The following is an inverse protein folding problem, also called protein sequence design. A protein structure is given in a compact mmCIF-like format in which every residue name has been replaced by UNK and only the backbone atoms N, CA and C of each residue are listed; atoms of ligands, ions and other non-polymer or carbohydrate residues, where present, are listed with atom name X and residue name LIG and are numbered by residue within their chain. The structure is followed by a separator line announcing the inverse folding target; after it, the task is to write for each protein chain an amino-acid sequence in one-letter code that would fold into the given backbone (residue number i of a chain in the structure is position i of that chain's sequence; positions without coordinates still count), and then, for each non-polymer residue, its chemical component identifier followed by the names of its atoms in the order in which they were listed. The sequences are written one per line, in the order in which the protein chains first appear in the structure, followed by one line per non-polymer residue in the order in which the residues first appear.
data_IF_542904358132
#
_entry.id   IF_542904358132
#
_cell.length_a   1.000
_cell.length_b   1.000
_cell.length_c   1.000
_cell.angle_alpha   90.00
_cell.angle_beta   90.00
_cell.angle_gamma   90.00
#
_symmetry.space_group_name_H-M   'P 1'
#
loop_
_entity.id
_entity.type
_entity.pdbx_description
1 polymer ?
#
# COMPACT_ATOMS: atom_id res chain seq x y z
N UNK A 1 10.00 0.75 -32.57
CA UNK A 1 9.25 1.76 -31.34
C UNK A 1 10.12 1.60 -29.91
N UNK A 2 10.89 2.70 -29.89
CA UNK A 2 11.67 3.21 -28.79
C UNK A 2 10.66 3.66 -27.67
N UNK A 3 11.14 2.49 -26.95
CA UNK A 3 10.79 2.90 -25.02
C UNK A 3 11.44 4.03 -24.70
N UNK A 4 11.12 4.93 -24.80
CA UNK A 4 11.62 6.06 -23.78
C UNK A 4 11.26 5.39 -21.98
N UNK A 5 11.97 5.10 -22.00
CA UNK A 5 11.79 5.11 -20.40
C UNK A 5 11.92 6.32 -19.52
N UNK A 6 10.81 6.90 -19.67
CA UNK A 6 10.66 8.47 -18.55
C UNK A 6 11.95 8.38 -17.35
N UNK A 7 12.49 8.11 -17.22
CA UNK A 7 12.91 8.25 -15.54
C UNK A 7 12.59 9.72 -14.92
N UNK A 8 11.57 9.19 -13.82
CA UNK A 8 10.91 10.00 -12.61
C UNK A 8 11.87 10.05 -12.01
N UNK A 9 11.95 11.07 -11.25
CA UNK A 9 12.76 11.20 -9.57
C UNK A 9 11.11 10.93 -8.45
N UNK A 10 11.14 10.26 -7.76
CA UNK A 10 10.60 9.87 -6.52
C UNK A 10 10.17 11.49 -6.10
N UNK A 11 9.67 11.90 -5.34
CA UNK A 11 8.75 12.76 -4.56
C UNK A 11 10.30 13.03 -3.39
N UNK A 12 11.19 14.22 -3.18
CA UNK A 12 11.70 14.45 -2.20
C UNK A 12 11.30 14.08 -0.76
N UNK A 13 12.35 13.44 -0.08
CA UNK A 13 11.73 13.00 1.34
C UNK A 13 12.45 13.73 2.55
N UNK A 14 12.11 13.61 3.95
CA UNK A 14 13.16 13.87 5.16
C UNK A 14 13.35 12.89 5.85
N UNK A 15 14.93 12.29 5.99
CA UNK A 15 15.06 11.64 6.35
C UNK A 15 15.76 11.66 7.90
N UNK A 16 15.34 10.85 8.68
CA UNK A 16 16.01 11.11 10.12
C UNK A 16 16.44 9.93 10.75
N UNK A 17 17.06 9.51 11.84
CA UNK A 17 16.96 8.21 12.78
C UNK A 17 15.05 7.90 13.36
N UNK A 18 14.91 6.68 13.57
CA UNK A 18 14.24 6.31 14.61
C UNK A 18 14.40 6.32 15.82
N UNK A 19 13.55 6.68 16.54
CA UNK A 19 14.45 6.74 18.26
C UNK A 19 14.41 5.45 18.47
N UNK A 20 14.65 4.23 18.17
CA UNK A 20 14.92 3.05 18.41
C UNK A 20 16.51 2.80 18.46
N UNK A 21 16.82 4.05 17.13
CA UNK A 21 18.33 3.75 16.85
C UNK A 21 18.92 2.86 16.01
N UNK A 22 17.82 2.02 15.25
CA UNK A 22 18.11 0.37 14.50
C UNK A 22 17.66 0.93 12.88
N UNK A 23 17.03 1.67 12.56
CA UNK A 23 16.76 2.15 10.85
C UNK A 23 16.19 3.64 11.17
N UNK A 24 16.12 4.18 9.95
CA UNK A 24 16.06 5.59 9.15
C UNK A 24 14.35 5.71 8.58
N UNK A 25 13.66 6.53 9.38
CA UNK A 25 12.15 6.90 8.44
C UNK A 25 12.51 7.46 7.77
N UNK A 26 11.57 8.05 6.77
CA UNK A 26 11.70 8.38 5.39
C UNK A 26 10.17 8.95 5.21
N UNK A 27 9.83 10.07 5.03
CA UNK A 27 8.67 10.68 5.22
C UNK A 27 8.55 11.63 3.81
N UNK A 28 7.70 12.06 3.02
CA UNK A 28 7.21 12.95 1.95
C UNK A 28 7.67 14.53 3.08
N UNK A 29 7.83 15.92 1.67
CA UNK A 29 8.72 16.76 2.53
C UNK A 29 7.15 17.21 2.64
N UNK A 30 6.36 18.57 3.64
CA UNK A 30 5.85 19.27 3.83
C UNK A 30 5.34 20.37 3.31
N UNK A 31 6.33 20.51 1.77
CA UNK A 31 5.68 21.17 0.91
C UNK A 31 4.95 20.70 -0.15
N UNK A 32 5.40 19.25 -0.09
CA UNK A 32 3.96 18.33 -1.49
C UNK A 32 2.43 19.25 -1.33
N UNK A 33 2.29 19.05 0.58
CA UNK A 33 0.83 19.25 1.31
C UNK A 33 0.06 20.89 0.46
N UNK A 34 1.15 21.60 -0.13
CA UNK A 34 0.39 22.84 -0.97
C UNK A 34 -0.05 22.42 -2.51
N UNK A 35 0.49 20.86 -2.90
CA UNK A 35 -0.39 20.01 -3.97
C UNK A 35 -1.89 20.20 -3.64
N UNK A 36 -2.61 19.24 -2.53
CA UNK A 36 -3.04 19.15 -1.97
C UNK A 36 -4.71 20.22 -2.68
N UNK A 37 -5.38 19.46 -3.59
CA UNK A 37 -6.61 20.42 -3.53
C UNK A 37 -8.08 19.31 -3.30
N UNK A 38 -8.73 19.28 -4.09
CA UNK A 38 -10.22 18.82 -3.30
C UNK A 38 -10.07 17.48 -2.78
N UNK A 39 -10.34 17.41 -1.19
CA UNK A 39 -10.69 15.91 0.06
C UNK A 39 -11.59 15.42 -0.34
N UNK A 40 -11.19 14.18 0.08
CA UNK A 40 -12.55 13.04 0.49
C UNK A 40 -12.04 12.54 1.64
N UNK A 41 -13.62 12.21 2.66
CA UNK A 41 -12.71 11.78 3.66
C UNK A 41 -13.67 10.75 4.64
N UNK A 42 -13.95 9.73 4.55
CA UNK A 42 -14.54 8.41 5.04
C UNK A 42 -13.52 8.43 6.59
N UNK A 43 -14.60 7.89 7.61
CA UNK A 43 -14.21 7.92 8.77
C UNK A 43 -15.46 6.64 9.35
N UNK A 44 -14.73 5.91 10.36
CA UNK A 44 -15.72 4.86 10.88
C UNK A 44 -16.43 3.68 9.90
N UNK A 45 -15.86 3.13 9.07
CA UNK A 45 -16.52 2.46 7.95
C UNK A 45 -15.50 0.97 8.50
N UNK A 46 -16.50 -0.05 8.46
CA UNK A 46 -16.33 -1.57 9.04
C UNK A 46 -15.83 -2.34 7.39
N UNK A 47 -15.49 -3.23 7.12
CA UNK A 47 -14.92 -3.71 5.76
C UNK A 47 -15.00 -5.31 6.84
N UNK A 48 -15.57 -6.46 6.46
CA UNK A 48 -16.05 -7.32 6.56
C UNK A 48 -15.07 -7.67 5.28
N UNK A 49 -14.38 -9.16 5.60
CA UNK A 49 -13.94 -10.31 4.54
C UNK A 49 -14.92 -10.37 3.26
N UNK A 50 -13.89 -9.68 1.83
CA UNK A 50 -14.60 -9.52 0.73
C UNK A 50 -14.82 -7.91 0.44
N UNK A 51 -14.95 -7.26 1.32
CA UNK A 51 -15.79 -5.80 1.28
C UNK A 51 -14.60 -5.06 0.85
N UNK A 52 -15.17 -4.06 -0.34
CA UNK A 52 -13.98 -3.21 -0.93
C UNK A 52 -15.36 -1.87 -1.27
N UNK A 53 -14.46 -0.86 -1.16
CA UNK A 53 -15.38 0.64 -0.88
C UNK A 53 -14.34 1.10 -1.98
N UNK A 54 -14.91 2.01 -2.70
CA UNK A 54 -14.70 2.90 -3.89
C UNK A 54 -14.79 4.28 -3.61
N UNK A 55 -13.50 4.74 -3.89
CA UNK A 55 -13.41 6.39 -3.21
C UNK A 55 -12.97 7.19 -4.23
N UNK A 56 -14.79 7.88 -4.53
CA UNK A 56 -15.12 8.92 -5.84
C UNK A 56 -14.81 10.46 -5.07
N UNK A 57 -14.93 11.06 -6.19
CA UNK A 57 -14.67 12.24 -6.12
C UNK A 57 -13.13 12.92 -5.98
N UNK A 58 -12.15 12.11 -6.68
CA UNK A 58 -11.01 12.64 -6.54
C UNK A 58 -10.72 12.42 -8.12
N UNK A 59 -9.32 13.13 -8.53
CA UNK A 59 -8.42 12.78 -9.12
C UNK A 59 -7.30 11.31 -9.26
N UNK A 60 -7.88 10.28 -9.52
CA UNK A 60 -6.99 8.78 -8.75
C UNK A 60 -5.93 9.23 -9.15
N UNK A 61 -5.59 9.28 -10.02
CA UNK A 61 -4.17 9.24 -11.09
C UNK A 61 -3.47 10.18 -10.68
N UNK A 62 -3.84 11.16 -9.68
CA UNK A 62 -2.76 11.99 -9.04
C UNK A 62 -3.47 12.64 -7.71
N UNK A 63 -3.10 11.30 -6.79
CA UNK A 63 -3.33 11.80 -5.40
C UNK A 63 -2.56 11.25 -4.28
N UNK A 64 -2.90 11.64 -3.49
CA UNK A 64 -2.12 11.50 -1.84
C UNK A 64 -3.35 11.14 -0.82
N UNK A 65 -3.15 9.79 -0.53
CA UNK A 65 -4.14 9.10 0.42
C UNK A 65 -3.29 8.85 1.97
N UNK A 66 -4.12 8.98 2.70
CA UNK A 66 -3.70 8.90 3.87
C UNK A 66 -4.90 7.94 4.75
N UNK A 67 -4.81 6.67 5.61
CA UNK A 67 -5.58 6.21 5.71
C UNK A 67 -5.02 5.43 7.06
N UNK A 68 -5.81 5.26 8.03
CA UNK A 68 -5.77 4.18 9.59
C UNK A 68 -6.55 3.65 9.59
N UNK A 69 -5.53 2.12 9.67
CA UNK A 69 -6.88 1.15 9.77
C UNK A 69 -6.59 0.79 11.38
N UNK A 70 -7.93 -0.32 11.89
CA UNK A 70 -8.01 -0.42 13.04
C UNK A 70 -8.73 -2.00 13.00
N UNK A 71 -8.38 -3.05 13.97
CA UNK A 71 -9.00 -4.69 14.12
C UNK A 71 -9.20 -4.83 15.63
N UNK A 72 -9.85 -5.58 15.86
CA UNK A 72 -9.92 -6.49 17.13
C UNK A 72 -9.78 -6.76 17.81
N UNK A 73 -8.88 -8.02 16.92
CA UNK A 73 -8.26 -8.66 17.91
C UNK A 73 -6.61 -9.16 16.56
N UNK A 74 -5.78 -9.63 17.65
CA UNK A 74 -4.82 -10.34 16.32
C UNK A 74 -5.10 -11.91 16.78
N UNK A 75 -5.96 -12.76 17.25
CA UNK A 75 -6.22 -14.13 16.92
C UNK A 75 -6.58 -14.94 15.96
N UNK A 76 -6.97 -13.72 14.97
CA UNK A 76 -6.85 -14.78 13.34
C UNK A 76 -5.63 -14.54 12.81
N UNK A 77 -4.99 -13.61 13.44
CA UNK A 77 -3.37 -13.75 12.23
C UNK A 77 -3.23 -15.19 12.25
N UNK A 78 -2.48 -15.49 11.06
CA UNK A 78 -1.93 -16.74 10.53
C UNK A 78 -0.53 -16.90 11.16
N UNK A 79 0.16 -18.29 11.24
CA UNK A 79 1.01 -18.52 11.61
C UNK A 79 2.12 -17.93 10.66
N UNK A 80 3.11 -17.86 10.93
CA UNK A 80 4.02 -17.16 9.68
C UNK A 80 5.04 -18.86 9.31
N UNK A 81 5.07 -19.36 8.00
CA UNK A 81 5.79 -20.30 7.83
C UNK A 81 7.04 -20.22 7.79
N UNK A 82 7.90 -21.32 8.58
CA UNK A 82 9.31 -21.08 9.03
C UNK A 82 9.70 -21.66 7.57
N UNK A 83 9.22 -22.50 6.21
CA UNK A 83 9.99 -22.67 5.04
C UNK A 83 10.10 -21.48 4.49
N UNK A 84 9.30 -19.98 4.85
CA UNK A 84 10.07 -18.66 4.10
C UNK A 84 11.42 -18.38 4.38
N UNK A 85 11.76 -18.75 5.88
CA UNK A 85 13.22 -18.02 5.89
C UNK A 85 14.36 -19.28 5.60
N UNK A 86 13.82 -20.36 4.22
CA UNK A 86 14.72 -20.13 3.38
C UNK A 86 15.51 -19.22 1.95
N UNK A 87 14.43 -18.12 1.87
CA UNK A 87 14.71 -17.19 1.03
C UNK A 87 15.73 -16.07 1.56
N UNK A 88 16.25 -15.57 0.44
CA UNK A 88 17.34 -14.36 1.40
C UNK A 88 16.83 -13.33 2.07
N UNK A 89 17.25 -12.85 2.95
CA UNK A 89 16.87 -11.94 4.13
C UNK A 89 16.43 -10.48 3.51
N UNK A 90 17.15 -10.17 2.42
CA UNK A 90 16.61 -9.01 1.47
C UNK A 90 15.75 -8.94 0.50
N UNK A 91 15.23 -10.65 0.09
CA UNK A 91 14.14 -10.89 -0.55
C UNK A 91 12.78 -11.24 0.08
N UNK A 92 12.88 -11.99 1.47
CA UNK A 92 12.33 -12.59 2.15
C UNK A 92 10.62 -11.84 2.18
N UNK A 93 10.46 -10.70 2.50
CA UNK A 93 9.49 -9.97 2.54
C UNK A 93 8.65 -9.77 0.98
N UNK A 94 10.05 -9.74 0.11
CA UNK A 94 9.09 -9.64 -1.45
C UNK A 94 8.22 -11.09 -1.68
N UNK A 95 9.01 -12.12 -1.40
CA UNK A 95 9.06 -13.41 -2.22
C UNK A 95 7.30 -13.69 -1.34
N UNK A 96 7.13 -13.59 0.05
CA UNK A 96 6.03 -13.36 0.75
C UNK A 96 4.99 -12.97 0.09
N UNK A 97 5.05 -11.58 -0.10
CA UNK A 97 4.17 -10.86 -0.82
C UNK A 97 3.89 -11.88 -1.93
N UNK A 98 5.05 -12.40 -3.21
CA UNK A 98 4.25 -13.13 -4.16
C UNK A 98 3.64 -14.29 -4.14
N UNK A 99 4.30 -14.70 -2.85
CA UNK A 99 2.93 -16.08 -2.87
C UNK A 99 2.00 -15.74 -2.00
N UNK A 100 1.62 -14.72 -1.41
CA UNK A 100 0.64 -14.28 -0.10
C UNK A 100 0.11 -12.46 -1.14
N UNK A 101 -0.48 -13.00 -2.53
CA UNK A 101 -1.08 -11.89 -2.45
C UNK A 101 -1.79 -11.29 -2.17
N UNK A 102 -2.87 -9.80 -2.85
CA UNK A 102 -4.23 -9.91 -2.26
C UNK A 102 -5.53 -10.44 -3.11
N UNK A 103 -5.00 -11.49 -3.37
CA UNK A 103 -6.25 -12.39 -3.82
C UNK A 103 -6.30 -13.56 -2.88
N UNK A 104 -5.02 -13.72 -2.24
CA UNK A 104 -4.88 -15.26 -1.76
C UNK A 104 -5.35 -14.83 0.07
N UNK A 105 -6.71 -15.37 0.57
CA UNK A 105 -6.93 -15.11 1.83
C UNK A 105 -5.98 -15.27 2.88
N UNK A 106 -6.43 -14.59 3.86
CA UNK A 106 -5.90 -15.22 4.75
C UNK A 106 -6.70 -14.84 6.55
N UNK A 107 -5.97 -14.65 7.19
CA UNK A 107 -6.68 -14.16 8.58
C UNK A 107 -6.13 -12.27 8.90
N UNK A 108 -5.80 -12.12 9.57
CA UNK A 108 -5.50 -10.49 9.56
C UNK A 108 -4.70 -10.34 7.83
N UNK A 109 -5.44 -9.86 6.79
CA UNK A 109 -4.84 -9.36 5.73
C UNK A 109 -5.34 -10.49 4.68
N UNK A 110 -4.76 -10.23 3.41
CA UNK A 110 -4.51 -8.79 2.91
C UNK A 110 -5.68 -7.69 3.14
N UNK A 111 -5.22 -6.82 3.46
CA UNK A 111 -5.96 -5.38 3.37
C UNK A 111 -5.32 -4.17 3.28
N UNK A 112 -6.10 -3.30 3.11
CA UNK A 112 -5.56 -2.16 2.30
C UNK A 112 -6.13 -1.26 1.38
N UNK A 113 -5.38 -1.09 0.28
CA UNK A 113 -5.71 0.14 -0.82
C UNK A 113 -5.68 -0.77 -2.11
N UNK A 114 -6.37 -0.47 -3.18
CA UNK A 114 -6.24 -1.29 -4.24
C UNK A 114 -6.30 0.50 -5.17
N UNK A 115 -5.11 0.87 -5.78
CA UNK A 115 -4.64 1.99 -6.47
C UNK A 115 -4.67 1.84 -7.62
N UNK A 116 -4.63 2.39 -8.53
CA UNK A 116 -4.47 2.65 -10.44
C UNK A 116 -5.31 1.41 -10.70
N UNK A 117 -6.55 1.19 -10.50
CA UNK A 117 -7.66 0.47 -10.70
C UNK A 117 -8.54 0.90 -12.36
N UNK A 118 -8.27 -0.55 -12.97
CA UNK A 118 -9.82 -0.34 -13.83
C UNK A 118 -10.98 -0.74 -13.11
N UNK A 119 -11.97 0.05 -14.04
CA UNK A 119 -13.60 -0.28 -13.35
C UNK A 119 -14.08 -1.81 -13.34
N UNK A 120 -13.48 -2.59 -13.98
CA UNK A 120 -14.03 -3.67 -13.60
C UNK A 120 -12.53 -4.63 -12.99
N UNK A 121 -11.46 -4.27 -12.15
CA UNK A 121 -10.54 -4.72 -11.99
C UNK A 121 -9.63 -5.66 -12.11
N UNK A 122 -9.99 -5.49 -13.50
CA UNK A 122 -8.60 -6.14 -15.02
C UNK A 122 -7.61 -5.91 -14.67
N UNK A 123 -6.77 -4.36 -14.39
CA UNK A 123 -6.19 -3.91 -13.72
C UNK A 123 -6.04 -3.30 -12.46
N UNK A 124 -5.32 -3.86 -11.59
CA UNK A 124 -5.12 -2.87 -10.37
C UNK A 124 -4.06 -3.28 -9.86
N UNK A 125 -3.26 -2.14 -8.99
CA UNK A 125 -1.90 -2.45 -7.47
C UNK A 125 -2.59 -2.14 -6.45
N UNK A 126 -2.45 -3.29 -6.01
CA UNK A 126 -2.85 -3.33 -4.69
C UNK A 126 -1.78 -3.00 -3.35
N UNK A 127 -1.75 -2.37 -2.54
CA UNK A 127 -1.01 -1.92 -1.23
C UNK A 127 -1.43 -2.20 -0.10
N UNK A 128 -1.23 -3.44 0.70
CA UNK A 128 -1.89 -4.04 1.39
C UNK A 128 -0.83 -4.30 2.99
N UNK A 129 -1.75 -4.63 4.24
CA UNK A 129 -0.79 -5.05 5.03
C UNK A 129 -1.50 -6.79 5.18
N UNK A 130 -0.32 -7.63 5.97
CA UNK A 130 -0.39 -8.76 6.45
C UNK A 130 -0.21 -9.09 7.76
N UNK A 131 -0.75 -9.42 8.85
CA UNK A 131 0.03 -9.61 9.43
C UNK A 131 0.03 -11.12 10.15
N UNK A 132 0.79 -11.64 10.64
CA UNK A 132 1.93 -12.93 11.01
C UNK A 132 1.93 -13.08 12.39
N UNK A 133 1.62 -14.20 12.89
CA UNK A 133 2.10 -14.88 14.55
C UNK A 133 2.77 -15.29 14.27
N UNK A 134 4.15 -15.09 15.09
CA UNK A 134 5.51 -15.86 15.30
C UNK A 134 5.29 -16.43 16.70
N UNK A 135 6.35 -17.10 17.01
CA UNK A 135 6.69 -17.59 18.60
C UNK A 135 6.95 -16.46 19.22
N UNK A 136 6.31 -17.42 20.18
CA UNK A 136 6.46 -16.61 21.76
C UNK A 136 5.26 -15.40 21.72
N UNK A 137 4.06 -15.42 21.39
CA UNK A 137 3.19 -14.33 20.82
C UNK A 137 3.23 -13.40 20.50
N UNK A 138 4.46 -13.19 19.52
CA UNK A 138 4.66 -11.97 18.53
C UNK A 138 4.32 -12.02 17.41
N UNK A 139 4.13 -10.78 16.79
CA UNK A 139 4.17 -10.96 15.50
C UNK A 139 4.97 -10.10 14.65
N UNK A 140 4.44 -10.49 12.81
CA UNK A 140 5.37 -9.75 12.12
C UNK A 140 4.32 -8.99 11.45
N UNK A 141 4.49 -7.73 11.12
CA UNK A 141 3.39 -6.79 9.93
C UNK A 141 4.59 -6.73 8.34
N UNK A 142 3.70 -7.16 7.72
CA UNK A 142 4.73 -7.12 6.58
C UNK A 142 3.79 -6.41 5.31
N UNK A 143 3.96 -5.25 5.09
CA UNK A 143 3.76 -4.47 3.82
C UNK A 143 4.05 -5.26 2.46
N UNK A 144 3.04 -5.31 1.69
CA UNK A 144 3.36 -5.53 0.13
C UNK A 144 2.84 -4.54 -0.73
N UNK A 145 3.23 -4.35 -1.72
CA UNK A 145 2.63 -3.80 -3.10
C UNK A 145 3.40 -4.63 -4.18
N UNK A 146 2.05 -5.08 -4.84
CA UNK A 146 1.77 -6.08 -5.32
C UNK A 146 1.33 -5.42 -7.12
N UNK A 147 2.70 -5.44 -7.97
CA UNK A 147 2.00 -4.88 -9.04
C UNK A 147 1.82 -6.03 -10.05
N UNK A 148 1.84 -7.23 -9.85
CA UNK A 148 1.29 -8.27 -10.97
C UNK A 148 -0.13 -8.12 -11.45
N UNK A 149 -0.55 -7.68 -11.17
CA UNK A 149 -1.90 -7.50 -11.66
C UNK A 149 -2.29 -6.01 -12.54
N UNK A 150 -1.33 -5.61 -12.19
CA UNK A 150 -1.33 -3.57 -12.65
C UNK A 150 -1.44 -3.78 -13.65
N UNK A 151 -1.06 -4.32 -14.55
CA UNK A 151 -0.98 -3.85 -16.19
C UNK A 151 -1.50 -5.28 -17.48
N UNK A 152 -2.60 -5.37 -17.99
CA UNK A 152 -2.31 -6.11 -19.39
C UNK A 152 -1.32 -6.42 -20.21
N UNK A 153 -0.26 -5.55 -20.09
CA UNK A 153 0.73 -5.67 -20.82
C UNK A 153 1.96 -6.70 -20.38
N UNK A 154 1.62 -7.36 -21.26
CA UNK A 154 2.86 -9.10 -20.79
C UNK A 154 4.14 -8.38 -20.90
N UNK A 155 4.54 -7.40 -21.74
CA UNK A 155 6.13 -7.05 -21.66
C UNK A 155 6.43 -5.99 -20.32
N UNK A 156 6.09 -5.85 -19.12
CA UNK A 156 6.18 -5.21 -18.28
C UNK A 156 6.84 -5.74 -17.21
N UNK A 157 7.69 -5.40 -16.70
CA UNK A 157 8.17 -5.84 -15.52
C UNK A 157 7.02 -5.94 -14.44
N UNK A 158 6.13 -6.62 -13.56
CA UNK A 158 5.55 -6.42 -12.70
C UNK A 158 5.61 -7.43 -11.36
N UNK A 159 6.48 -6.95 -10.72
CA UNK A 159 7.27 -7.71 -9.58
C UNK A 159 6.09 -7.61 -8.55
N UNK A 160 5.83 -8.48 -7.24
CA UNK A 160 5.35 -7.92 -6.38
C UNK A 160 6.34 -7.46 -5.63
N UNK A 161 6.52 -5.99 -4.19
CA UNK A 161 7.08 -5.70 -3.61
C UNK A 161 6.63 -6.01 -2.35
N UNK A 162 7.68 -6.28 -1.06
CA UNK A 162 7.19 -6.42 0.21
C UNK A 162 8.19 -5.93 1.13
N UNK A 163 7.77 -5.35 1.99
CA UNK A 163 8.81 -4.97 3.24
C UNK A 163 8.14 -5.18 5.16
N UNK A 164 9.16 -5.58 5.90
CA UNK A 164 8.46 -5.71 7.29
C UNK A 164 8.32 -4.19 7.86
N UNK A 165 6.91 -4.39 8.66
CA UNK A 165 6.89 -2.97 9.31
C UNK A 165 7.17 -3.36 10.80
N UNK A 166 8.51 -2.88 11.53
CA UNK A 166 8.45 -2.71 12.82
C UNK A 166 7.48 -2.12 13.28
N UNK A 167 6.79 -1.85 14.12
CA UNK A 167 5.41 -2.04 14.71
C UNK A 167 4.85 -2.25 16.16
N UNK A 168 4.55 -1.64 16.79
CA UNK A 168 4.13 -2.06 18.03
C UNK A 168 2.72 -2.22 17.91
N UNK A 169 1.55 -3.35 18.33
CA UNK A 169 0.41 -3.97 17.60
C UNK A 169 -0.39 -3.74 18.96
N UNK A 170 -0.04 -2.81 20.25
CA UNK A 170 -0.90 -2.64 21.43
C UNK A 170 -2.02 -1.92 20.69
N UNK A 171 -2.19 -1.22 20.19
CA UNK A 171 -3.14 -0.31 19.84
C UNK A 171 -4.14 -1.09 18.69
N UNK A 172 -3.87 -2.15 18.40
CA UNK A 172 -3.96 -2.33 17.01
C UNK A 172 -4.82 -1.90 16.04
N UNK A 173 -3.83 -0.85 15.36
CA UNK A 173 -3.63 0.63 14.72
C UNK A 173 -2.61 0.03 13.62
N UNK A 174 -2.63 0.46 12.14
CA UNK A 174 -1.57 0.64 11.35
C UNK A 174 -2.23 1.70 10.54
N UNK A 175 -1.27 2.38 9.93
CA UNK A 175 -1.61 3.70 9.34
C UNK A 175 -0.44 3.41 7.89
N UNK A 176 -1.32 4.00 6.66
CA UNK A 176 -0.88 3.83 5.49
C UNK A 176 -0.82 5.03 4.56
N UNK A 177 0.08 5.93 4.18
CA UNK A 177 0.01 7.13 3.47
C UNK A 177 0.20 6.16 2.13
N UNK A 178 -0.27 6.86 0.75
CA UNK A 178 0.35 6.53 -0.62
C UNK A 178 -0.25 7.91 -1.56
N UNK A 179 1.04 7.80 -2.02
CA UNK A 179 1.24 8.88 -3.07
C UNK A 179 1.05 8.15 -4.42
N UNK A 180 0.15 8.65 -5.54
CA UNK A 180 -0.26 7.69 -6.49
C UNK A 180 -0.02 9.48 -7.54
N UNK A 181 0.78 9.09 -8.50
CA UNK A 181 1.35 9.84 -9.32
C UNK A 181 1.29 9.24 -10.95
N UNK A 182 0.34 8.78 -11.41
CA UNK A 182 0.16 8.05 -12.94
C UNK A 182 0.93 6.34 -12.95
N UNK A 183 2.39 6.82 -13.21
CA UNK A 183 3.11 5.40 -12.96
C UNK A 183 3.41 4.97 -12.00
N UNK A 184 3.76 5.90 -10.83
CA UNK A 184 4.11 5.50 -9.44
C UNK A 184 3.34 5.52 -8.14
N UNK A 185 3.78 4.46 -7.41
CA UNK A 185 2.88 4.86 -6.26
C UNK A 185 4.30 4.45 -5.10
N UNK A 186 4.17 5.38 -4.59
CA UNK A 186 5.01 5.73 -3.07
C UNK A 186 3.98 5.38 -1.86
N UNK A 187 4.00 4.38 -1.32
CA UNK A 187 3.58 3.68 -0.07
C UNK A 187 4.30 3.95 1.28
N UNK A 188 4.23 4.57 2.45
CA UNK A 188 4.53 4.99 3.13
C UNK A 188 3.59 3.93 4.37
N UNK A 189 4.03 3.26 5.03
CA UNK A 189 3.41 2.44 6.74
C UNK A 189 4.11 3.45 7.75
N UNK A 190 3.30 3.26 8.88
CA UNK A 190 3.53 3.76 10.11
C UNK A 190 5.15 4.62 9.78
N UNK A 191 3.96 6.17 9.43
CA UNK A 191 5.06 7.10 9.64
C UNK A 191 6.26 6.96 8.61
N UNK A 192 6.71 6.18 7.97
CA UNK A 192 7.34 5.92 7.17
C UNK A 192 8.77 4.94 7.80
N UNK A 193 8.09 4.05 8.43
CA UNK A 193 9.13 2.91 8.87
C UNK A 193 9.28 1.78 7.66
N UNK A 194 8.56 1.95 6.85
CA UNK A 194 8.60 1.11 5.46
C UNK A 194 7.77 1.37 4.76
N UNK A 195 8.51 1.70 3.74
CA UNK A 195 8.37 2.58 2.38
C UNK A 195 8.85 1.69 1.02
N UNK A 196 7.77 1.47 0.30
CA UNK A 196 7.92 0.94 -0.99
C UNK A 196 7.32 1.74 -2.31
N UNK A 197 8.36 1.91 -3.12
CA UNK A 197 8.08 2.69 -4.58
C UNK A 197 7.80 1.74 -5.61
N UNK A 198 6.69 1.77 -6.55
CA UNK A 198 6.58 0.96 -7.15
C UNK A 198 6.32 1.85 -8.85
N UNK A 199 6.42 1.18 -9.85
CA UNK A 199 6.32 1.81 -11.57
C UNK A 199 5.81 0.73 -12.01
N UNK A 200 4.57 0.96 -12.52
CA UNK A 200 3.81 0.33 -13.20
C UNK A 200 2.90 1.75 -14.48
N UNK A 201 2.53 0.13 -14.87
CA UNK A 201 1.86 1.46 -16.46
C UNK A 201 0.39 0.69 -16.95
N UNK A 202 -0.36 0.59 -16.47
CA UNK A 202 -1.89 0.24 -16.43
C UNK A 202 -2.26 0.61 -17.78
N UNK A 203 -2.60 -0.12 -19.08
CA UNK A 203 -3.42 0.22 -20.15
C UNK A 203 -4.82 0.59 -19.65
N UNK A 204 -5.84 -0.01 -19.20
CA UNK A 204 -7.13 0.60 -18.90
C UNK A 204 -7.13 1.63 -17.67
N UNK A 205 -6.42 1.53 -16.60
CA UNK A 205 -6.71 2.10 -15.66
C UNK A 205 -5.82 3.97 -15.48
N UNK A 206 -6.11 4.34 -16.69
CA UNK A 206 -4.95 5.60 -17.03
C UNK A 206 -6.05 6.87 -16.94
N UNK A 207 -5.47 7.71 -16.53
CA UNK A 207 -6.40 9.01 -16.06
C UNK A 207 -7.80 8.78 -15.11
N UNK A 208 -8.32 9.63 -16.40
CA UNK A 208 -9.98 9.58 -15.53
C UNK A 208 -10.02 7.99 -15.05
N UNK A 209 -10.36 7.49 -15.85
CA UNK A 209 -10.65 5.79 -15.77
C UNK A 209 -9.55 4.65 -15.18
N UNK A 210 -8.39 5.43 -13.71
CA UNK A 210 -8.62 5.21 -12.74
C UNK A 210 -9.12 4.84 -11.15
N UNK A 211 -9.36 4.37 -10.96
CA UNK A 211 -10.14 3.94 -9.87
C UNK A 211 -9.46 3.91 -8.54
N UNK A 212 -9.75 3.65 -7.17
CA UNK A 212 -9.10 3.89 -5.83
C UNK A 212 -10.44 2.90 -5.12
N UNK A 213 -9.74 2.40 -4.23
CA UNK A 213 -10.43 1.47 -3.14
C UNK A 213 -9.43 1.13 -2.11
N UNK A 214 -10.49 0.99 -1.16
CA UNK A 214 -9.70 0.32 0.13
C UNK A 214 -10.76 -0.90 0.47
N UNK A 215 -9.98 -1.84 0.95
CA UNK A 215 -10.59 -3.41 0.86
C UNK A 215 -9.85 -4.01 1.83
N UNK A 216 -10.58 -5.41 2.26
CA UNK A 216 -10.43 -6.41 3.41
C UNK A 216 -10.69 -7.53 2.62
N UNK A 217 -9.43 -8.44 2.43
CA UNK A 217 -9.80 -9.57 2.26
C UNK A 217 -9.38 -11.33 3.02
N UNK A 218 -8.81 -10.36 4.37
CA UNK A 218 -8.73 -11.19 5.20
C UNK A 218 -10.48 -11.52 6.41
N UNK A 219 -10.05 -12.30 7.38
CA UNK A 219 -11.31 -12.95 8.09
C UNK A 219 -11.58 -12.26 9.11
N UNK A 220 -10.60 -11.32 9.63
CA UNK A 220 -10.63 -9.90 10.67
C UNK A 220 -11.05 -9.52 10.10
N UNK A 221 -12.03 -8.83 10.64
CA UNK A 221 -13.13 -7.36 10.46
C UNK A 221 -12.04 -6.19 10.79
N UNK A 222 -12.01 -5.30 9.33
CA UNK A 222 -11.00 -4.16 9.68
C UNK A 222 -12.00 -2.66 9.45
N UNK A 223 -11.50 -2.28 10.80
CA UNK A 223 -12.11 -0.52 11.11
C UNK A 223 -11.21 0.47 10.14
N UNK A 224 -11.92 1.05 8.94
CA UNK A 224 -10.92 2.31 8.56
C UNK A 224 -11.09 3.20 9.91
N UNK A 225 -10.32 4.07 10.61
CA UNK A 225 -10.82 4.74 11.51
C UNK A 225 -10.97 5.93 10.85
N UNK A 226 -9.92 6.79 10.03
CA UNK A 226 -9.91 7.51 9.40
C UNK A 226 -9.11 7.14 7.68
N UNK A 227 -9.86 8.23 6.66
CA UNK A 227 -8.70 7.69 5.66
C UNK A 227 -9.38 8.75 4.92
N UNK A 228 -8.52 9.76 4.48
CA UNK A 228 -8.25 11.14 3.96
C UNK A 228 -7.93 11.27 2.55
N UNK A 229 -8.37 11.36 1.15
CA UNK A 229 -8.04 11.36 0.10
C UNK A 229 -7.93 12.82 -0.42
N UNK A 230 -6.63 13.21 -1.42
CA UNK A 230 -7.08 14.55 -1.82
C UNK A 230 -6.27 14.04 -3.24
N UNK A 231 -7.03 15.14 -3.99
CA UNK A 231 -6.81 15.23 -5.91
C UNK A 231 -5.59 16.19 -5.29
N UNK A 232 -4.29 15.72 -5.94
CA UNK A 232 -3.05 16.36 -6.16
C UNK A 232 -2.93 17.10 -7.49
N UNK A 233 -2.64 18.87 -7.01
CA UNK A 233 -2.72 19.47 -8.34
C UNK A 233 -1.10 18.80 -8.91
N UNK A 234 -0.96 19.45 -10.62
CA UNK A 234 0.27 19.38 -10.96
C UNK A 234 1.01 20.14 -10.30
N UNK A 235 2.84 19.83 -10.09
CA UNK A 235 3.68 20.81 -9.62
C UNK A 235 3.94 21.63 -11.41
N UNK A 236 4.79 22.64 -10.69
CA UNK A 236 5.66 23.19 -12.13
C UNK A 236 6.95 22.71 -12.13
N UNK A 237 7.86 21.70 -12.50
CA UNK A 237 8.92 21.08 -12.65
C UNK A 237 9.57 22.36 -13.80
N UNK A 238 10.93 23.07 -13.77
CA UNK A 238 11.06 23.67 -14.01
C UNK A 238 12.55 22.86 -15.03
#
# INVERSE_FOLDING_TARGET
MKFMQVSSKLIPRKVWLDPSGNKLLQWPVVELDKLRGQKIQLSNKKLNKGDTIEIKGITVAQADVDVTFTFSSLDKAELYDEKWDKFPPENLAKSICGIKSATVQGGLGPFGLITLASSKLEEYTPVFFRIFKTGHNKHRVLLCSDAAPSSLNQNEYKPSFGGFVDVDLAEKKLSLRSLIDHSVVESFAEGGKTVISSRIYPTLAVGENAHLHVFNNGSEIITIVRLNAWSMNTAHIN
#
